data_IF_701555739637
#
_entry.id   IF_701555739637
#
_cell.length_a   1.000
_cell.length_b   1.000
_cell.length_c   1.000
_cell.angle_alpha   90.00
_cell.angle_beta   90.00
_cell.angle_gamma   90.00
#
_symmetry.space_group_name_H-M   'P 1'
#
loop_
_entity.id
_entity.type
_entity.pdbx_description
1 polymer ?
#
# COMPACT_ATOMS: atom_id res chain seq x y z
N UNK A 1 18.21 -8.27 -8.56
CA UNK A 1 17.12 -7.20 -8.31
C UNK A 1 16.57 -7.10 -9.62
N UNK A 2 15.35 -7.10 -10.21
CA UNK A 2 14.73 -7.11 -11.39
C UNK A 2 14.38 -5.38 -11.22
N UNK A 3 14.69 -5.04 -12.03
CA UNK A 3 14.61 -3.64 -12.75
C UNK A 3 13.49 -2.86 -12.18
N UNK A 4 12.50 -3.84 -11.86
CA UNK A 4 11.54 -2.89 -11.30
C UNK A 4 11.17 -2.62 -9.58
N UNK A 5 11.95 -3.59 -9.06
CA UNK A 5 12.18 -3.30 -7.35
C UNK A 5 12.49 -2.14 -7.21
N UNK A 6 13.48 -1.87 -8.27
CA UNK A 6 14.58 -0.71 -8.12
C UNK A 6 13.51 0.93 -8.19
N UNK A 7 12.88 0.30 -9.30
CA UNK A 7 12.10 1.74 -9.78
C UNK A 7 11.09 1.89 -8.42
N UNK A 8 10.09 0.88 -8.15
CA UNK A 8 9.32 0.59 -6.88
C UNK A 8 10.06 1.41 -5.79
N UNK A 9 11.34 1.05 -5.48
CA UNK A 9 11.83 1.30 -4.14
C UNK A 9 12.32 3.11 -4.44
N UNK A 10 12.85 3.38 -5.65
CA UNK A 10 13.12 5.21 -5.98
C UNK A 10 11.63 5.59 -5.64
N UNK A 11 10.36 4.98 -5.70
CA UNK A 11 9.31 5.78 -6.10
C UNK A 11 8.25 6.11 -4.80
N UNK A 12 8.55 5.50 -4.04
CA UNK A 12 8.97 4.61 -2.41
C UNK A 12 9.09 5.53 -1.36
N UNK A 13 10.50 5.63 -1.89
CA UNK A 13 11.53 6.01 -1.00
C UNK A 13 11.51 7.45 0.19
N UNK A 14 11.09 7.75 -0.84
CA UNK A 14 10.66 9.63 -0.23
C UNK A 14 9.17 9.26 0.99
N UNK A 15 9.55 9.47 2.25
CA UNK A 15 8.52 9.79 3.23
C UNK A 15 7.64 10.68 3.22
N UNK A 16 7.76 11.75 2.72
CA UNK A 16 6.91 12.90 2.78
C UNK A 16 6.30 12.18 1.16
N UNK A 17 6.87 12.27 0.26
CA UNK A 17 6.14 12.07 -0.87
C UNK A 17 4.92 10.53 -0.31
N UNK A 18 5.30 9.61 -0.07
CA UNK A 18 4.32 8.60 0.60
C UNK A 18 3.28 9.02 1.50
N UNK A 19 3.41 9.98 1.99
CA UNK A 19 2.51 10.92 3.02
C UNK A 19 1.43 11.33 2.29
N UNK A 20 1.82 11.93 1.13
CA UNK A 20 1.14 12.68 0.33
C UNK A 20 0.07 11.42 -0.47
N UNK A 21 0.87 10.52 -1.28
CA UNK A 21 0.40 9.31 -1.56
C UNK A 21 -1.45 8.68 -0.73
N UNK A 22 -0.27 8.73 0.55
CA UNK A 22 -1.58 8.02 1.95
C UNK A 22 -2.85 9.01 1.87
N UNK A 23 -2.55 10.58 1.72
CA UNK A 23 -3.82 11.51 2.40
C UNK A 23 -4.70 11.52 0.58
N UNK A 24 -3.84 10.96 -0.67
CA UNK A 24 -4.83 11.03 -1.95
C UNK A 24 -5.64 9.78 -2.15
N UNK A 25 -5.26 8.58 -1.32
CA UNK A 25 -5.83 7.55 -1.21
C UNK A 25 -6.83 7.44 -0.13
N UNK A 26 -6.61 8.06 0.69
CA UNK A 26 -7.85 8.32 1.34
C UNK A 26 -8.66 9.15 0.99
N UNK A 27 -8.68 10.07 0.44
CA UNK A 27 -9.43 10.94 0.06
C UNK A 27 -10.37 10.41 -1.18
N UNK A 28 -9.67 9.70 -2.06
CA UNK A 28 -10.34 8.68 -3.36
C UNK A 28 -11.01 7.78 -1.98
N UNK A 29 -11.27 6.99 -1.54
CA UNK A 29 -11.73 6.54 -0.61
C UNK A 29 -12.87 7.01 0.43
N UNK A 30 -13.38 8.34 -0.08
CA UNK A 30 -14.28 9.44 0.87
C UNK A 30 -13.65 9.35 2.55
N UNK A 31 -12.62 8.75 2.87
CA UNK A 31 -11.94 8.64 4.41
C UNK A 31 -11.45 9.92 4.80
N UNK A 32 -11.85 10.73 5.90
CA UNK A 32 -11.25 11.67 6.54
C UNK A 32 -9.68 11.57 6.66
N UNK A 33 -9.04 12.60 6.97
CA UNK A 33 -7.41 12.53 6.72
C UNK A 33 -6.94 11.52 8.26
N UNK A 34 -7.63 12.07 9.51
CA UNK A 34 -7.21 11.51 10.77
C UNK A 34 -7.97 10.11 11.09
N UNK A 35 -8.49 9.72 9.92
CA UNK A 35 -9.26 8.22 10.16
C UNK A 35 -7.54 7.21 9.82
N UNK A 36 -7.85 5.64 10.79
CA UNK A 36 -7.04 5.14 10.39
C UNK A 36 -7.70 4.10 9.24
N UNK A 37 -6.99 3.46 8.07
CA UNK A 37 -7.32 3.19 7.10
C UNK A 37 -6.10 1.70 6.44
N UNK A 38 -5.51 2.03 6.35
CA UNK A 38 -4.28 0.68 6.26
C UNK A 38 -3.41 0.01 7.86
N UNK A 39 -3.49 -1.12 7.74
CA UNK A 39 -3.17 -2.06 9.13
C UNK A 39 -2.94 -2.98 8.72
N UNK A 40 -1.96 -3.88 9.73
CA UNK A 40 -1.56 -5.23 9.26
C UNK A 40 -1.54 -5.78 9.93
N UNK A 41 -1.57 -6.94 9.61
CA UNK A 41 -2.69 -8.62 10.66
C UNK A 41 -2.43 -8.66 12.01
N UNK A 42 -1.24 -8.56 11.78
CA UNK A 42 -0.21 -8.71 13.47
C UNK A 42 -0.63 -7.76 14.59
N UNK A 43 -1.04 -6.37 14.11
CA UNK A 43 -1.59 -5.35 14.81
C UNK A 43 -3.07 -5.58 14.95
N UNK A 44 -4.21 -6.26 14.31
CA UNK A 44 -5.21 -7.09 14.35
C UNK A 44 -5.59 -7.81 15.52
N UNK A 45 -4.20 -8.85 15.50
CA UNK A 45 -4.25 -10.16 16.35
C UNK A 45 -4.22 -9.60 17.82
N UNK A 46 -2.95 -8.62 18.36
CA UNK A 46 -2.84 -8.09 18.93
C UNK A 46 -4.22 -7.38 20.04
N UNK A 47 -4.89 -6.86 19.28
CA UNK A 47 -6.49 -6.42 19.05
C UNK A 47 -6.93 -7.58 20.71
N UNK A 48 -6.85 -8.64 20.69
CA UNK A 48 -7.13 -9.54 21.43
C UNK A 48 -7.17 -9.51 23.02
N UNK A 49 -5.34 -8.93 23.13
CA UNK A 49 -4.16 -8.71 24.43
C UNK A 49 -4.95 -7.70 24.92
N UNK A 50 -4.68 -6.58 23.79
CA UNK A 50 -4.95 -4.66 24.49
C UNK A 50 -5.57 -4.03 22.80
N UNK A 51 -7.05 -3.66 23.16
CA UNK A 51 -7.44 -3.10 22.15
C UNK A 51 -6.68 -1.34 21.94
N UNK A 52 -6.25 -1.16 22.84
CA UNK A 52 -6.03 0.58 22.75
C UNK A 52 -4.53 0.19 22.48
N UNK A 53 -3.36 -0.84 22.64
CA UNK A 53 -2.02 -0.46 22.00
C UNK A 53 -2.16 -1.10 20.60
N UNK A 54 -3.18 -2.34 20.13
CA UNK A 54 -3.32 -2.55 18.75
C UNK A 54 -3.83 -1.23 17.92
N UNK A 55 -4.31 -0.39 18.42
CA UNK A 55 -5.14 0.92 17.83
C UNK A 55 -3.77 2.23 17.83
N UNK A 56 -2.90 2.27 18.88
CA UNK A 56 -2.23 2.67 18.90
C UNK A 56 -0.52 2.30 17.75
N UNK A 57 -0.48 1.13 17.78
CA UNK A 57 0.99 0.66 16.95
C UNK A 57 -0.09 1.01 15.80
N UNK A 58 -1.32 0.29 15.08
CA UNK A 58 -1.67 0.57 14.15
C UNK A 58 -1.73 2.20 13.13
N UNK A 59 -2.30 3.57 14.23
CA UNK A 59 -1.85 4.52 14.02
C UNK A 59 -0.40 4.86 13.51
N UNK A 60 1.04 3.89 14.59
CA UNK A 60 1.89 4.58 14.53
C UNK A 60 2.61 4.05 13.43
N UNK A 61 2.04 3.09 12.98
CA UNK A 61 2.41 1.99 11.72
C UNK A 61 1.77 2.63 9.93
N UNK A 62 0.95 3.34 9.86
CA UNK A 62 -0.13 2.92 8.84
C UNK A 62 0.44 3.41 7.32
N UNK A 63 1.89 4.52 7.99
CA UNK A 63 2.28 4.85 6.99
C UNK A 63 3.06 3.49 5.97
N UNK A 64 3.76 2.76 7.14
CA UNK A 64 4.29 1.80 6.88
C UNK A 64 3.73 0.41 5.57
N UNK A 65 2.59 0.28 6.41
CA UNK A 65 1.30 -0.64 6.33
C UNK A 65 0.59 -0.04 4.51
N UNK A 66 0.43 1.40 4.32
CA UNK A 66 0.49 1.96 3.28
C UNK A 66 1.29 1.93 1.81
N UNK A 67 2.95 1.75 2.53
CA UNK A 67 4.01 1.66 1.59
C UNK A 67 3.94 -0.17 1.04
N UNK A 68 3.44 -0.84 2.07
CA UNK A 68 3.78 -2.44 1.57
C UNK A 68 2.38 -2.68 0.68
N UNK A 69 1.44 -2.02 1.16
CA UNK A 69 -0.02 -2.31 0.03
C UNK A 69 0.49 -1.64 -1.35
N UNK A 70 1.71 -0.36 -1.27
CA UNK A 70 1.25 0.20 -2.77
C UNK A 70 2.25 -0.68 -3.37
N UNK A 71 3.77 -1.06 -2.90
CA UNK A 71 4.57 -1.88 -3.27
C UNK A 71 3.92 -3.05 -3.76
N UNK A 72 3.09 -3.96 -3.21
CA UNK A 72 2.75 -4.89 -3.66
C UNK A 72 1.72 -5.04 -4.85
N UNK A 73 0.69 -4.42 -4.74
CA UNK A 73 -0.08 -3.75 -5.77
C UNK A 73 0.71 -3.34 -6.99
N UNK A 74 1.84 -2.85 -7.13
CA UNK A 74 2.49 -2.31 -8.29
C UNK A 74 3.41 -3.82 -9.08
N UNK A 75 4.05 -4.54 -7.64
CA UNK A 75 5.20 -5.54 -7.94
C UNK A 75 4.14 -6.93 -8.71
N UNK A 76 2.82 -7.02 -8.11
CA UNK A 76 1.96 -8.09 -8.28
C UNK A 76 1.47 -7.57 -10.29
N UNK A 77 1.47 -5.94 -10.01
CA UNK A 77 0.76 -5.77 -11.14
C UNK A 77 1.86 -5.99 -12.65
N UNK A 78 2.84 -5.47 -12.19
CA UNK A 78 4.19 -5.82 -13.20
C UNK A 78 4.48 -7.44 -13.70
N UNK A 79 4.20 -8.32 -13.01
CA UNK A 79 4.56 -9.84 -12.54
C UNK A 79 3.45 -10.47 -13.47
N UNK A 80 2.07 -9.89 -13.43
CA UNK A 80 1.12 -10.56 -13.74
C UNK A 80 0.74 -9.80 -15.73
N UNK A 81 2.37 -9.17 -16.02
CA UNK A 81 1.85 -8.57 -16.89
C UNK A 81 0.71 -7.04 -17.52
N UNK A 82 -0.05 -6.64 -16.22
CA UNK A 82 -0.51 -5.51 -16.45
C UNK A 82 -0.36 -4.30 -16.69
N UNK A 83 1.58 -4.02 -16.02
CA UNK A 83 1.93 -2.66 -16.02
C UNK A 83 2.94 -3.27 -16.84
N UNK A 84 3.85 -2.61 -17.52
CA UNK A 84 5.83 -2.49 -17.96
C UNK A 84 6.24 -1.97 -17.26
N UNK A 85 5.57 -0.84 -17.17
CA UNK A 85 6.41 0.32 -16.60
C UNK A 85 5.80 1.31 -15.53
N UNK A 86 6.08 2.01 -14.78
CA UNK A 86 5.83 3.49 -13.39
C UNK A 86 5.14 4.21 -14.34
N UNK A 87 3.90 4.76 -13.79
CA UNK A 87 3.01 5.93 -14.27
C UNK A 87 3.93 7.16 -13.26
N UNK A 88 4.15 7.92 -14.29
CA UNK A 88 4.64 9.49 -13.79
C UNK A 88 3.42 10.00 -12.77
N UNK A 89 1.89 10.07 -13.05
CA UNK A 89 0.75 10.48 -12.42
C UNK A 89 0.37 9.90 -10.98
N UNK A 90 0.16 9.86 -10.20
CA UNK A 90 0.17 9.76 -8.91
C UNK A 90 -1.48 9.69 -8.67
N UNK A 91 -2.15 9.82 -9.72
CA UNK A 91 -3.53 9.08 -9.38
C UNK A 91 -3.46 8.21 -9.79
N UNK A 92 -2.56 7.58 -11.25
CA UNK A 92 -2.61 6.29 -11.97
C UNK A 92 -2.25 5.25 -11.48
N UNK A 93 -0.84 6.17 -10.45
CA UNK A 93 -0.34 4.70 -9.53
C UNK A 93 -0.87 4.46 -8.37
N UNK A 94 -1.70 5.12 -7.92
CA UNK A 94 -3.13 4.50 -6.81
C UNK A 94 -3.79 3.24 -7.57
N UNK A 95 -4.57 3.62 -8.79
CA UNK A 95 -5.05 3.17 -9.58
C UNK A 95 -4.56 1.93 -9.87
N UNK A 96 -3.54 1.42 -10.01
CA UNK A 96 -2.60 0.53 -10.20
C UNK A 96 -2.87 -1.34 -9.92
N UNK A 97 -3.40 -2.35 -10.27
CA UNK A 97 -3.78 -3.47 -9.52
C UNK A 97 -5.78 -3.36 -9.05
N UNK A 98 -6.28 -2.46 -9.53
CA UNK A 98 -7.44 -2.64 -9.02
C UNK A 98 -8.65 -3.92 -9.28
N UNK A 99 -7.50 -4.18 -10.33
CA UNK A 99 -8.00 -5.46 -11.54
C UNK A 99 -7.41 -6.49 -10.64
N UNK A 100 -6.66 -6.92 -10.20
CA UNK A 100 -5.71 -7.85 -9.44
C UNK A 100 -6.81 -8.58 -8.30
N UNK A 101 -7.18 -9.96 -8.54
CA UNK A 101 -7.90 -11.09 -8.06
C UNK A 101 -7.08 -11.69 -7.14
N UNK A 102 -7.68 -12.32 -6.05
CA UNK A 102 -7.01 -13.30 -5.10
C UNK A 102 -6.29 -14.36 -5.53
N UNK A 103 -7.13 -14.65 -7.06
CA UNK A 103 -6.45 -15.75 -7.81
C UNK A 103 -5.39 -15.47 -8.90
N UNK A 104 -4.86 -13.97 -8.45
CA UNK A 104 -4.12 -13.84 -9.11
C UNK A 104 -2.94 -13.63 -8.02
N UNK A 105 -3.18 -13.67 -6.87
CA UNK A 105 -1.91 -13.60 -5.63
C UNK A 105 -1.57 -14.83 -5.59
N UNK A 106 -2.80 -15.77 -5.65
CA UNK A 106 -1.93 -17.18 -5.36
C UNK A 106 -1.45 -17.43 -6.58
N UNK A 107 -1.19 -17.03 -7.29
CA UNK A 107 -0.34 -17.87 -8.81
C UNK A 107 0.95 -16.86 -8.02
N UNK A 108 1.16 -16.35 -7.41
CA UNK A 108 2.53 -15.75 -7.37
C UNK A 108 2.92 -16.18 -6.06
N UNK A 109 2.61 -16.84 -5.37
CA UNK A 109 2.67 -17.11 -4.00
C UNK A 109 3.11 -18.84 -4.49
#
# INVERSE_FOLDING_TARGET
MNGIESEIGKVLSDQRELEKLLLLEKEKRGVGKNKLVFIGMANIADYYWCAMQSLFKSKKMELDFFHAYLHDRVYYSFHLGLITNLPKNKEKLLEIGNEITLKDVEKLL
#
